data_IF_822284541918
#
_entry.id   IF_822284541918
#
_cell.length_a   1.000
_cell.length_b   1.000
_cell.length_c   1.000
_cell.angle_alpha   90.00
_cell.angle_beta   90.00
_cell.angle_gamma   90.00
#
_symmetry.space_group_name_H-M   'P 1'
#
loop_
_entity.id
_entity.type
_entity.pdbx_description
1 polymer ?
#
# COMPACT_ATOMS: atom_id res chain seq x y z
N UNK A 1 21.75 12.88 -1.58
CA UNK A 1 21.78 14.68 -0.90
C UNK A 1 22.16 15.73 -1.80
N UNK A 2 21.74 15.62 -3.01
CA UNK A 2 21.94 16.37 -3.95
C UNK A 2 21.07 17.63 -3.70
N UNK A 3 19.29 17.52 -3.33
CA UNK A 3 18.89 18.26 -3.29
C UNK A 3 18.04 19.00 -2.05
N UNK A 4 18.41 18.16 -0.93
CA UNK A 4 18.49 18.86 0.40
C UNK A 4 19.97 18.38 0.85
N UNK A 5 21.16 19.12 0.78
CA UNK A 5 22.40 18.44 1.56
C UNK A 5 21.90 18.48 3.40
N UNK A 6 21.70 19.52 3.80
CA UNK A 6 21.60 19.53 5.28
C UNK A 6 20.62 18.34 5.93
N UNK A 7 20.37 17.45 4.92
CA UNK A 7 19.12 16.95 5.78
C UNK A 7 19.95 15.80 5.95
N UNK A 8 19.37 15.05 7.58
CA UNK A 8 19.29 14.05 8.35
C UNK A 8 18.48 12.95 7.82
N UNK A 9 19.12 11.70 8.07
CA UNK A 9 18.63 10.63 7.28
C UNK A 9 18.33 9.72 8.49
N UNK A 10 16.90 9.31 8.45
CA UNK A 10 16.83 8.02 9.52
C UNK A 10 16.43 6.95 9.01
N UNK A 11 17.15 5.94 9.50
CA UNK A 11 17.07 4.26 9.15
C UNK A 11 16.97 3.67 9.78
N UNK A 12 15.20 3.22 9.39
CA UNK A 12 14.04 2.24 10.75
C UNK A 12 14.93 1.05 10.16
N UNK A 13 15.49 0.41 11.59
CA UNK A 13 15.94 -1.23 11.29
C UNK A 13 15.31 -1.67 11.82
N UNK A 14 14.90 -3.50 11.85
CA UNK A 14 14.76 -4.26 12.46
C UNK A 14 14.98 -5.36 12.30
N UNK A 15 14.81 -6.42 12.63
CA UNK A 15 15.23 -8.60 12.33
C UNK A 15 14.45 -8.77 11.42
N UNK A 16 15.48 -8.40 10.04
CA UNK A 16 14.78 -9.19 8.35
C UNK A 16 13.99 -9.91 8.41
N UNK A 17 13.77 -10.80 9.45
CA UNK A 17 13.01 -12.22 8.61
C UNK A 17 11.88 -11.88 9.02
N UNK A 18 11.26 -11.44 10.53
CA UNK A 18 10.15 -10.64 11.16
C UNK A 18 9.80 -9.34 10.01
N UNK A 19 10.56 -8.46 9.29
CA UNK A 19 10.12 -7.66 8.35
C UNK A 19 9.74 -7.98 7.23
N UNK A 20 10.22 -9.35 6.80
CA UNK A 20 10.07 -10.15 5.79
C UNK A 20 8.72 -10.85 5.57
N UNK A 21 8.23 -11.59 6.76
CA UNK A 21 7.60 -12.31 7.30
C UNK A 21 6.05 -11.25 7.04
N UNK A 22 6.25 -10.26 8.19
CA UNK A 22 4.79 -8.98 7.99
C UNK A 22 4.78 -8.40 6.52
N UNK A 23 5.70 -8.08 5.93
CA UNK A 23 5.36 -7.76 4.29
C UNK A 23 4.73 -8.85 3.78
N UNK A 24 5.20 -10.05 3.52
CA UNK A 24 4.53 -10.76 3.05
C UNK A 24 3.20 -10.85 3.08
N UNK A 25 2.38 -10.60 4.79
CA UNK A 25 1.06 -11.10 4.89
C UNK A 25 0.41 -9.65 4.97
N UNK A 26 0.96 -8.51 4.28
CA UNK A 26 0.47 -7.14 4.18
C UNK A 26 0.55 -6.33 2.51
N UNK A 27 1.82 -6.31 2.65
CA UNK A 27 2.02 -5.45 0.72
C UNK A 27 1.93 -6.18 0.34
N UNK A 28 2.47 -7.70 0.53
CA UNK A 28 2.80 -8.33 -0.88
C UNK A 28 1.61 -9.07 -1.51
N UNK A 29 1.02 -9.27 -0.05
CA UNK A 29 -0.50 -9.93 -0.36
C UNK A 29 -1.32 -9.10 -0.92
N UNK A 30 -1.70 -7.79 -0.55
CA UNK A 30 -1.96 -6.87 -1.28
C UNK A 30 -1.44 -6.58 -2.64
N UNK A 31 -0.52 -6.56 -3.26
CA UNK A 31 -0.44 -6.79 -4.74
C UNK A 31 -0.92 -7.89 -5.67
N UNK A 32 -1.20 -8.81 -4.60
CA UNK A 32 -1.27 -10.19 -5.31
C UNK A 32 -3.33 -10.30 -5.43
N UNK A 33 -3.86 -9.35 -4.45
CA UNK A 33 -5.40 -9.46 -3.68
C UNK A 33 -6.79 -9.50 -5.21
N UNK A 34 -7.58 -10.66 -5.62
CA UNK A 34 -8.30 -10.52 -6.40
C UNK A 34 -9.27 -9.86 -5.71
N UNK A 35 -9.95 -9.32 -5.02
CA UNK A 35 -10.46 -8.09 -4.85
C UNK A 35 -10.30 -6.81 -5.47
N UNK A 36 -9.18 -6.54 -5.59
CA UNK A 36 -8.06 -5.40 -5.92
C UNK A 36 -8.19 -5.18 -7.42
N UNK A 37 -7.89 -6.62 -7.55
CA UNK A 37 -7.62 -7.17 -9.24
C UNK A 37 -8.83 -6.70 -10.06
N UNK A 38 -10.36 -7.55 -9.38
CA UNK A 38 -11.21 -6.94 -10.00
C UNK A 38 -11.83 -5.32 -9.95
N UNK A 39 -11.37 -4.60 -9.10
CA UNK A 39 -12.02 -3.23 -8.91
C UNK A 39 -10.92 -2.73 -9.53
N UNK A 40 -9.94 -3.14 -10.21
CA UNK A 40 -9.30 -2.04 -10.78
C UNK A 40 -9.43 -1.86 -12.53
N UNK A 41 -10.64 -3.30 -12.98
CA UNK A 41 -11.12 -3.33 -14.10
C UNK A 41 -12.44 -2.12 -14.29
N UNK A 42 -12.81 -2.23 -13.45
CA UNK A 42 -13.81 -1.07 -13.37
C UNK A 42 -13.85 0.29 -12.55
N UNK A 43 -12.74 0.19 -12.15
CA UNK A 43 -12.43 1.76 -11.23
C UNK A 43 -11.01 2.40 -11.61
N UNK A 44 -11.10 3.61 -12.13
CA UNK A 44 -9.67 4.08 -12.49
C UNK A 44 -8.20 4.40 -11.23
N UNK A 45 -8.80 5.21 -10.19
CA UNK A 45 -8.29 5.26 -8.95
C UNK A 45 -7.69 3.57 -8.33
N UNK A 46 -8.37 2.36 -8.63
CA UNK A 46 -7.77 1.05 -8.06
C UNK A 46 -7.05 0.42 -9.07
N UNK A 47 -7.36 0.84 -10.54
CA UNK A 47 -6.63 0.33 -11.44
C UNK A 47 -5.07 0.66 -11.10
N UNK A 48 -5.00 2.26 -11.25
CA UNK A 48 -3.53 3.09 -10.75
C UNK A 48 -2.80 2.66 -9.70
N UNK A 49 -3.52 2.73 -8.32
CA UNK A 49 -3.12 1.80 -7.46
C UNK A 49 -2.77 0.54 -7.41
N UNK A 50 -3.45 -0.72 -8.32
CA UNK A 50 -2.84 -2.03 -8.58
C UNK A 50 -1.11 -1.75 -9.52
N UNK A 51 -1.50 -0.90 -10.24
CA UNK A 51 -0.45 -0.90 -11.27
C UNK A 51 0.98 -0.29 -10.62
N UNK A 52 0.30 0.32 -9.80
CA UNK A 52 1.93 1.46 -8.81
C UNK A 52 1.87 -0.42 -8.05
N UNK A 53 1.20 -1.31 -7.50
CA UNK A 53 1.98 -1.90 -6.36
C UNK A 53 2.78 -3.15 -7.53
N UNK A 54 2.13 -3.66 -8.43
CA UNK A 54 2.87 -4.24 -9.36
C UNK A 54 4.40 -3.98 -9.50
N UNK A 55 4.09 -2.42 -10.21
CA UNK A 55 5.66 -1.84 -10.51
C UNK A 55 6.60 -1.93 -9.51
N UNK A 56 6.02 -1.59 -8.19
CA UNK A 56 7.40 -1.82 -7.05
C UNK A 56 7.63 -3.14 -6.77
N UNK A 57 6.61 -4.20 -6.88
CA UNK A 57 7.29 -5.24 -6.88
C UNK A 57 8.62 -5.93 -8.11
N UNK A 58 8.62 -5.05 -9.19
CA UNK A 58 9.41 -5.01 -10.78
C UNK A 58 10.46 -4.67 -9.92
N UNK A 59 10.37 -3.39 -9.91
CA UNK A 59 10.87 -2.14 -9.75
C UNK A 59 12.14 -2.31 -8.62
N UNK A 60 11.57 -2.55 -7.43
CA UNK A 60 12.57 -2.70 -5.85
C UNK A 60 13.27 -4.49 -5.37
N UNK A 61 11.87 -5.48 -5.67
CA UNK A 61 11.94 -6.25 -5.79
C UNK A 61 12.58 -7.84 -6.75
N UNK A 62 13.26 -7.04 -7.91
CA UNK A 62 13.50 -7.88 -9.00
C UNK A 62 12.26 -8.99 -9.54
N UNK A 63 11.16 -8.33 -9.71
CA UNK A 63 9.81 -9.14 -9.62
C UNK A 63 9.14 -10.38 -8.33
N UNK A 64 9.68 -10.60 -7.79
CA UNK A 64 9.44 -11.30 -6.74
C UNK A 64 10.27 -11.37 -5.12
N UNK A 65 9.14 -10.66 -4.55
CA UNK A 65 9.50 -10.15 -3.35
C UNK A 65 9.75 -11.26 -1.76
N UNK A 66 8.88 -12.01 -2.38
CA UNK A 66 8.74 -13.60 -1.18
C UNK A 66 10.32 -14.06 -1.47
N UNK A 67 11.17 -13.99 -2.89
CA UNK A 67 11.97 -14.47 -2.78
C UNK A 67 13.72 -13.47 -2.73
N UNK A 68 13.46 -12.19 -2.85
CA UNK A 68 14.70 -11.66 -3.25
C UNK A 68 14.37 -10.38 -2.00
N UNK A 69 13.61 -10.06 -1.13
CA UNK A 69 12.92 -9.32 -0.16
C UNK A 69 13.97 -8.93 0.86
N UNK A 70 14.67 -10.00 1.44
CA UNK A 70 15.47 -9.77 2.32
C UNK A 70 16.65 -9.60 1.99
N UNK A 71 17.46 -10.05 0.68
CA UNK A 71 18.77 -9.48 -0.12
C UNK A 71 18.53 -8.20 0.04
N UNK A 72 17.35 -7.61 -0.81
CA UNK A 72 17.08 -6.29 -1.34
C UNK A 72 17.28 -5.14 0.21
N UNK A 73 16.74 -5.76 1.27
CA UNK A 73 16.51 -5.06 2.26
C UNK A 73 18.07 -5.04 2.81
N UNK A 74 19.04 -6.18 3.08
CA UNK A 74 20.44 -5.71 3.25
C UNK A 74 20.72 -4.82 2.73
N UNK A 75 21.18 -5.22 1.17
CA UNK A 75 22.08 -4.03 0.34
C UNK A 75 21.51 -2.63 0.04
N UNK A 76 20.16 -2.41 0.37
CA UNK A 76 19.47 -1.17 0.62
C UNK A 76 20.24 -0.75 1.88
N UNK A 77 20.12 -1.30 3.26
CA UNK A 77 20.98 -0.92 4.81
C UNK A 77 22.30 -0.18 4.35
N UNK A 78 22.61 -1.84 3.38
CA UNK A 78 24.10 -1.26 3.50
C UNK A 78 24.35 -0.13 2.27
N UNK A 79 24.35 0.05 1.44
CA UNK A 79 24.33 1.30 0.20
C UNK A 79 23.57 2.32 1.33
N UNK A 80 22.65 2.55 1.60
CA UNK A 80 22.64 3.99 3.04
C UNK A 80 23.46 4.04 4.15
N UNK A 81 24.33 3.20 4.63
CA UNK A 81 25.63 3.21 5.47
C UNK A 81 26.36 3.52 4.61
N UNK A 82 27.08 3.46 3.27
CA UNK A 82 27.84 3.66 2.39
C UNK A 82 27.95 5.22 2.24
N UNK A 83 26.92 5.28 1.71
CA UNK A 83 26.40 6.82 1.25
C UNK A 83 26.29 8.21 1.72
N UNK A 84 25.84 7.68 2.91
CA UNK A 84 25.18 8.62 4.17
C UNK A 84 26.08 8.72 5.01
N UNK A 85 26.57 9.94 4.86
CA UNK A 85 27.85 10.52 6.34
C UNK A 85 27.10 10.44 7.89
N UNK A 86 27.85 9.47 8.73
CA UNK A 86 27.63 8.77 9.88
C UNK A 86 26.86 9.75 10.70
N UNK A 87 27.45 11.21 10.70
CA UNK A 87 26.84 11.73 11.55
C UNK A 87 25.37 12.68 11.07
N UNK A 88 25.00 12.01 9.90
CA UNK A 88 23.66 12.42 9.28
C UNK A 88 22.62 10.87 9.64
N UNK A 89 23.31 10.13 9.81
CA UNK A 89 22.52 9.00 9.67
C UNK A 89 22.60 8.08 10.95
N UNK A 90 20.96 8.23 11.40
CA UNK A 90 20.45 7.33 12.24
C UNK A 90 19.65 6.05 11.74
N UNK A 91 20.64 5.15 12.97
CA UNK A 91 19.98 3.85 12.39
C UNK A 91 19.05 3.64 13.50
N UNK A 92 17.77 3.22 13.66
CA UNK A 92 16.57 3.87 14.66
C UNK A 92 16.24 2.17 14.86
N UNK A 93 15.63 1.73 16.02
CA UNK A 93 14.86 0.83 16.00
C UNK A 93 13.61 1.50 16.44
N UNK A 94 12.39 1.46 16.19
CA UNK A 94 10.96 1.83 16.51
C UNK A 94 10.90 1.54 18.08
N UNK A 95 11.19 0.45 18.52
CA UNK A 95 10.73 0.30 20.14
C UNK A 95 12.19 0.76 20.94
N UNK A 96 13.36 1.60 20.65
CA UNK A 96 13.97 2.67 21.37
C UNK A 96 12.57 4.37 21.63
N UNK A 97 11.79 4.21 21.06
CA UNK A 97 10.64 5.17 21.36
C UNK A 97 11.25 7.04 21.34
N UNK A 98 10.85 7.92 21.41
CA UNK A 98 11.36 9.02 21.34
C UNK A 98 12.90 9.60 21.51
N UNK A 99 13.30 9.05 22.58
CA UNK A 99 14.87 9.32 23.24
C UNK A 99 16.02 9.55 22.14
N UNK A 100 16.01 8.50 21.22
CA UNK A 100 17.12 8.43 20.18
C UNK A 100 17.03 9.34 18.89
N UNK A 101 15.37 9.13 18.82
CA UNK A 101 15.25 9.66 17.48
C UNK A 101 15.07 11.47 17.98
N UNK A 102 14.59 11.93 19.17
CA UNK A 102 15.08 13.55 19.52
C UNK A 102 16.37 13.89 19.75
N UNK A 103 17.10 13.24 20.33
CA UNK A 103 18.85 13.39 20.15
C UNK A 103 19.11 13.89 18.81
N UNK A 104 18.98 12.85 18.14
CA UNK A 104 19.07 13.03 16.84
C UNK A 104 18.47 14.29 16.04
N UNK A 105 17.61 14.38 16.24
CA UNK A 105 16.66 15.64 15.33
C UNK A 105 17.36 17.04 16.20
N UNK A 106 17.68 16.95 17.41
CA UNK A 106 18.39 17.80 18.11
C UNK A 106 16.50 18.53 18.76
N UNK A 107 15.64 17.82 19.07
CA UNK A 107 14.46 18.38 19.53
C UNK A 107 14.36 17.72 20.94
N UNK A 108 12.96 18.56 21.69
CA UNK A 108 13.07 18.35 23.07
C UNK A 108 11.82 16.67 23.11
N UNK A 109 12.03 16.03 23.90
CA UNK A 109 10.86 14.75 23.93
C UNK A 109 9.62 14.80 24.24
N UNK A 110 8.59 14.54 23.29
CA UNK A 110 7.16 14.85 23.88
C UNK A 110 6.89 14.62 24.66
N UNK A 111 5.97 15.23 25.62
CA UNK A 111 5.23 14.57 26.46
C UNK A 111 4.13 12.92 25.98
N UNK A 112 4.05 12.95 25.51
CA UNK A 112 3.01 11.99 24.56
C UNK A 112 3.87 10.41 24.52
N UNK A 113 2.77 9.33 24.45
CA UNK A 113 3.52 8.15 24.38
C UNK A 113 3.98 7.88 23.07
N UNK A 114 4.91 7.10 23.01
CA UNK A 114 5.93 7.03 21.25
C UNK A 114 4.39 5.94 20.60
N UNK A 115 4.05 6.41 19.39
CA UNK A 115 3.02 6.27 18.81
C UNK A 115 3.21 4.50 18.70
N UNK A 116 2.34 3.48 18.64
CA UNK A 116 2.21 2.29 18.06
C UNK A 116 0.50 2.19 17.26
N UNK A 117 1.25 2.01 16.26
CA UNK A 117 0.33 2.09 15.17
C UNK A 117 0.46 0.81 14.00
N UNK A 118 -0.43 0.74 12.57
CA UNK A 118 0.09 -0.32 11.29
C UNK A 118 0.40 -1.25 11.79
N UNK A 119 -0.60 -2.36 12.33
CA UNK A 119 -0.49 -3.53 12.81
C UNK A 119 -1.14 -4.27 11.24
N UNK A 120 -0.75 -5.48 11.29
CA UNK A 120 -1.80 -6.46 9.86
C UNK A 120 -3.18 -6.50 9.89
N UNK A 121 -3.56 -6.45 11.22
CA UNK A 121 -5.24 -5.79 11.54
C UNK A 121 -5.16 -5.09 10.50
N UNK A 122 -5.18 -3.82 11.50
CA UNK A 122 -5.71 -2.57 11.07
C UNK A 122 -5.05 -2.22 9.28
N UNK A 123 -4.01 -2.66 8.56
CA UNK A 123 -3.38 -2.85 7.63
C UNK A 123 -5.07 -3.64 6.89
N UNK A 124 -5.33 -4.76 6.86
CA UNK A 124 -6.43 -5.65 6.29
C UNK A 124 -7.23 -4.85 6.19
N UNK A 125 -7.86 -3.89 7.35
CA UNK A 125 -9.39 -3.28 8.05
C UNK A 125 -9.29 -1.96 7.12
N UNK A 126 -8.32 -1.16 6.38
CA UNK A 126 -8.20 -0.07 6.36
C UNK A 126 -8.33 -0.64 4.58
N UNK A 127 -7.67 -1.59 4.04
CA UNK A 127 -8.11 -2.01 2.44
C UNK A 127 -9.36 -2.61 2.08
N UNK A 128 -9.65 -3.35 3.28
CA UNK A 128 -11.48 -3.79 2.94
C UNK A 128 -12.23 -2.89 3.02
N UNK A 129 -12.11 -2.07 4.08
CA UNK A 129 -13.38 -0.47 4.04
C UNK A 129 -13.23 0.37 2.64
N UNK A 130 -11.90 0.36 2.26
CA UNK A 130 -11.60 0.89 1.04
C UNK A 130 -12.79 0.35 0.01
N UNK A 131 -12.12 -1.34 -0.06
CA UNK A 131 -12.59 -2.49 -1.32
C UNK A 131 -14.11 -1.87 -1.21
N UNK A 132 -14.50 -2.35 -0.19
CA UNK A 132 -16.00 -2.38 0.01
C UNK A 132 -16.58 -0.88 -0.45
N UNK A 133 -16.33 0.40 0.12
CA UNK A 133 -16.81 1.25 -0.36
C UNK A 133 -16.69 1.56 -1.65
N UNK A 134 -15.73 1.05 -3.00
CA UNK A 134 -15.65 1.74 -4.01
C UNK A 134 -16.36 0.28 -4.42
N UNK A 135 -16.59 -0.91 -3.95
CA UNK A 135 -17.52 -2.05 -4.82
C UNK A 135 -19.00 -1.49 -4.54
N UNK A 136 -19.32 -0.83 -3.22
CA UNK A 136 -20.96 -0.44 -3.65
C UNK A 136 -21.18 0.85 -4.21
N UNK A 137 -20.45 1.72 -4.11
CA UNK A 137 -20.29 3.05 -5.29
C UNK A 137 -20.85 2.30 -6.63
N UNK A 138 -19.54 1.42 -7.64
CA UNK A 138 -19.61 0.87 -8.84
C UNK A 138 -21.11 0.24 -8.91
N UNK A 139 -21.35 -0.63 -7.89
CA UNK A 139 -22.55 -1.38 -7.80
C UNK A 139 -24.16 -0.27 -7.71
N UNK A 140 -24.04 0.22 -7.19
CA UNK A 140 -24.95 1.66 -6.71
C UNK A 140 -25.01 2.34 -8.30
N UNK A 141 -24.18 2.62 -8.57
CA UNK A 141 -23.99 3.14 -10.08
C UNK A 141 -24.66 2.20 -11.27
N UNK A 142 -24.18 1.29 -11.75
CA UNK A 142 -24.78 0.11 -12.39
C UNK A 142 -26.20 -0.24 -12.56
N UNK A 143 -26.74 0.43 -11.34
CA UNK A 143 -28.12 -0.42 -10.90
C UNK A 143 -29.37 0.31 -12.09
N UNK A 144 -28.98 1.46 -12.43
CA UNK A 144 -30.18 2.22 -12.83
C UNK A 144 -29.63 2.01 -14.66
N UNK A 145 -28.57 1.42 -14.67
CA UNK A 145 -28.13 1.42 -16.17
C UNK A 145 -29.05 0.15 -16.53
N UNK A 146 -28.65 -1.07 -15.87
CA UNK A 146 -29.13 -2.27 -16.08
C UNK A 146 -30.65 -2.32 -15.90
N UNK A 147 -31.54 -1.54 -14.89
CA UNK A 147 -32.88 -1.80 -14.85
C UNK A 147 -33.13 -0.73 -16.23
N UNK A 148 -33.03 0.51 -16.68
CA UNK A 148 -33.23 0.84 -17.98
C UNK A 148 -33.07 -0.23 -19.17
N UNK A 149 -31.63 -0.55 -19.28
CA UNK A 149 -31.41 -1.78 -20.06
C UNK A 149 -32.82 -2.85 -20.11
N UNK A 150 -32.80 -3.44 -19.22
CA UNK A 150 -33.93 -4.50 -19.05
C UNK A 150 -35.29 -4.01 -19.59
N UNK A 151 -35.56 -3.31 -18.90
CA UNK A 151 -37.01 -2.41 -19.49
C UNK A 151 -36.99 -2.17 -20.93
N UNK A 152 -35.71 -1.79 -21.67
CA UNK A 152 -35.72 -1.22 -23.15
C UNK A 152 -35.78 -2.25 -23.75
N UNK A 153 -35.44 -3.81 -22.98
CA UNK A 153 -35.56 -5.11 -24.00
C UNK A 153 -36.74 -5.92 -23.62
N UNK A 154 -37.71 -5.63 -22.39
CA UNK A 154 -38.68 -6.02 -22.21
C UNK A 154 -39.78 -5.58 -23.26
N UNK A 155 -40.06 -4.05 -23.11
CA UNK A 155 -40.49 -3.04 -24.21
C UNK A 155 -40.58 -3.16 -25.75
N UNK A 156 -39.28 -3.79 -25.79
CA UNK A 156 -39.11 -4.91 -27.51
C UNK A 156 -39.93 -5.66 -27.58
N UNK A 157 -39.66 -6.37 -26.92
CA UNK A 157 -40.14 -7.97 -27.02
C UNK A 157 -41.75 -7.64 -26.17
N UNK A 158 -41.92 -6.81 -26.39
CA UNK A 158 -43.28 -6.69 -25.55
C UNK A 158 -44.01 -6.00 -27.07
N UNK A 159 -43.26 -4.93 -27.43
CA UNK A 159 -44.02 -3.88 -28.48
C UNK A 159 -44.18 -5.06 -30.07
N UNK A 160 -43.23 -6.45 -30.08
CA UNK A 160 -43.06 -7.26 -31.28
C UNK A 160 -43.87 -8.27 -31.32
N UNK A 161 -44.43 -8.45 -30.26
CA UNK A 161 -45.76 -9.54 -29.86
C UNK A 161 -46.94 -8.66 -30.03
N UNK A 162 -47.25 -7.24 -30.31
CA UNK A 162 -48.33 -6.53 -30.38
C UNK A 162 -49.06 -6.38 -31.96
N UNK A 163 -47.65 -6.49 -33.03
CA UNK A 163 -48.00 -6.50 -33.89
C UNK A 163 -48.06 -7.75 -35.19
N UNK A 164 -47.76 -8.80 -34.42
CA UNK A 164 -48.06 -10.06 -34.93
C UNK A 164 -49.80 -10.15 -34.55
#
# INVERSE_FOLDING_TARGET
MKHYPESKVILPTRDVDGWHASCLLTVYQRSKDPVLQLLSLIDTPSRRYYTLLQKLQDLLYRGDFAKYGKEVFNDHNADLRQRVPAERLLEYRVEHGWEPLCEFLEMDIPDSEFPRSNDQGSFWKGCRARDIRIAKEKVTMAIPVGCFVLASVVYRLASRWRVE
#
